data_IF_502273269800
#
_entry.id   IF_502273269800
#
_cell.length_a   1.000
_cell.length_b   1.000
_cell.length_c   1.000
_cell.angle_alpha   90.00
_cell.angle_beta   90.00
_cell.angle_gamma   90.00
#
_symmetry.space_group_name_H-M   'P 1'
#
loop_
_entity.id
_entity.type
_entity.pdbx_description
1 polymer ?
#
# COMPACT_ATOMS: atom_id res chain seq x y z
N UNK A 1 2.57 -11.84 -3.98
CA UNK A 1 2.03 -11.02 -5.26
C UNK A 1 2.68 -10.09 -5.75
N UNK A 2 2.25 -9.80 -6.95
CA UNK A 2 2.95 -8.75 -7.48
C UNK A 2 2.14 -7.34 -7.25
N UNK A 3 2.72 -6.16 -6.73
CA UNK A 3 1.70 -5.45 -6.68
C UNK A 3 2.77 -4.08 -6.42
N UNK A 4 2.84 -2.63 -6.67
CA UNK A 4 3.12 -1.44 -6.07
C UNK A 4 3.03 -1.61 -4.77
N UNK A 5 4.49 -1.34 -4.14
CA UNK A 5 4.54 -0.72 -2.76
C UNK A 5 4.47 0.53 -2.83
N UNK A 6 3.79 1.27 -2.11
CA UNK A 6 3.06 3.09 -2.11
C UNK A 6 3.45 3.13 -0.60
N UNK A 7 3.84 4.34 -0.37
CA UNK A 7 3.25 5.42 0.84
C UNK A 7 2.54 5.94 0.74
N UNK A 8 1.46 6.08 2.01
CA UNK A 8 0.46 6.89 1.94
C UNK A 8 -0.36 7.51 3.43
N UNK A 9 -0.92 8.69 2.88
CA UNK A 9 -1.27 9.33 3.94
C UNK A 9 -2.53 8.76 4.56
N UNK A 10 -3.15 8.42 5.57
CA UNK A 10 -4.47 8.26 6.20
C UNK A 10 -4.94 9.78 5.89
N UNK A 11 -6.47 10.21 6.04
CA UNK A 11 -7.42 11.06 6.51
C UNK A 11 -7.24 11.62 7.82
N UNK A 12 -6.72 11.18 8.61
CA UNK A 12 -6.30 11.39 10.27
C UNK A 12 -4.98 12.01 9.72
N UNK A 13 -4.25 12.11 9.22
CA UNK A 13 -3.10 12.49 8.95
C UNK A 13 -1.61 11.40 9.41
N UNK A 14 -2.03 10.12 9.26
CA UNK A 14 -1.22 8.87 9.86
C UNK A 14 -0.40 8.85 8.62
N UNK A 15 0.54 8.05 8.33
CA UNK A 15 1.15 8.07 7.80
C UNK A 15 1.55 5.89 7.60
N UNK A 16 1.28 5.38 6.65
CA UNK A 16 1.26 4.05 6.25
C UNK A 16 1.69 3.85 5.01
N UNK A 17 2.45 2.00 4.66
CA UNK A 17 2.71 1.16 3.95
C UNK A 17 1.79 0.27 3.27
N UNK A 18 1.62 0.30 1.83
CA UNK A 18 0.78 -0.69 1.81
C UNK A 18 0.87 -1.13 0.28
N UNK A 19 -0.12 -2.03 -0.48
CA UNK A 19 0.17 -2.67 -1.32
C UNK A 19 -1.20 -1.74 -2.71
N UNK A 20 -1.18 -1.22 -3.51
CA UNK A 20 -1.74 -0.82 -4.27
C UNK A 20 -2.20 -1.73 -5.33
N UNK A 21 -3.66 -2.77 -4.92
CA UNK A 21 -4.71 -3.46 -5.37
C UNK A 21 -5.12 -2.96 -6.85
N UNK A 22 -5.50 -1.76 -6.52
CA UNK A 22 -6.26 -1.02 -7.87
C UNK A 22 -5.91 0.02 -8.11
N UNK A 23 -6.68 1.14 -9.10
CA UNK A 23 -6.72 2.31 -9.49
C UNK A 23 -8.29 2.75 -10.37
N UNK A 24 -8.77 3.63 -9.52
CA UNK A 24 -10.45 4.13 -10.04
C UNK A 24 -10.48 5.61 -9.90
N UNK A 25 -10.58 6.20 -10.29
CA UNK A 25 -11.17 7.84 -10.77
C UNK A 25 -10.64 8.53 -10.11
N UNK A 26 -8.91 8.27 -10.29
CA UNK A 26 -7.61 9.30 -9.15
C UNK A 26 -7.75 8.84 -7.84
N UNK A 27 -8.30 7.79 -7.72
CA UNK A 27 -8.17 7.07 -6.43
C UNK A 27 -7.15 5.55 -6.12
N UNK A 28 -6.58 5.50 -5.35
CA UNK A 28 -5.53 4.17 -5.35
C UNK A 28 -6.68 3.69 -4.52
N UNK A 29 -6.63 2.02 -3.87
CA UNK A 29 -7.15 0.79 -3.53
C UNK A 29 -6.21 0.63 -2.47
N UNK A 30 -5.44 0.85 -1.95
CA UNK A 30 -4.43 0.01 -0.77
C UNK A 30 -4.42 -0.79 0.47
N UNK A 31 -4.50 -1.73 -0.31
CA UNK A 31 -4.06 -2.93 0.77
C UNK A 31 -3.07 -2.72 1.55
N UNK A 32 -3.54 -2.73 3.05
CA UNK A 32 -2.29 -2.69 4.10
C UNK A 32 -2.52 -4.07 4.63
N UNK A 33 -1.51 -4.71 5.09
CA UNK A 33 -0.88 -5.87 5.73
C UNK A 33 -0.81 -5.41 6.97
N UNK A 34 -1.58 -5.11 7.91
CA UNK A 34 -0.81 -4.79 9.65
C UNK A 34 -0.31 -6.25 9.92
N UNK A 35 1.18 -5.72 10.27
CA UNK A 35 1.97 -6.38 11.09
C UNK A 35 1.92 -7.40 12.22
N UNK A 36 1.02 -6.68 12.55
CA UNK A 36 0.63 -7.41 14.29
C UNK A 36 -0.44 -8.05 14.13
N UNK A 37 -1.65 -8.09 13.10
CA UNK A 37 -2.88 -9.04 12.82
C UNK A 37 -2.77 -9.74 11.40
N UNK A 38 -2.20 -10.85 11.27
CA UNK A 38 -2.49 -11.50 10.25
C UNK A 38 -3.28 -11.90 10.00
N UNK A 39 -4.41 -11.43 9.80
CA UNK A 39 -6.54 -11.89 9.18
C UNK A 39 -6.96 -10.02 9.12
N UNK A 40 -6.50 -9.56 9.45
CA UNK A 40 -7.08 -8.12 9.35
C UNK A 40 -6.50 -7.22 7.53
N UNK A 41 -6.95 -7.80 6.74
CA UNK A 41 -6.64 -7.39 5.29
C UNK A 41 -7.70 -6.11 5.64
N UNK A 42 -7.02 -4.93 5.38
CA UNK A 42 -8.25 -3.11 5.27
C UNK A 42 -7.38 -3.40 3.71
N UNK A 43 -8.53 -2.22 3.62
CA UNK A 43 -8.52 -1.36 2.34
C UNK A 43 -8.65 -0.57 2.69
N UNK A 44 -7.78 0.54 2.26
CA UNK A 44 -7.44 2.50 2.38
C UNK A 44 -7.51 2.92 0.61
N UNK A 45 -8.27 4.09 0.61
CA UNK A 45 -8.44 4.78 0.14
C UNK A 45 -7.48 6.08 -0.03
N UNK A 46 -6.80 6.49 -1.08
CA UNK A 46 -6.59 7.38 -1.23
C UNK A 46 -5.92 8.27 -2.46
N UNK A 47 -6.02 9.61 -2.35
CA UNK A 47 -6.23 10.30 -3.83
C UNK A 47 -4.56 10.48 -3.82
N UNK A 48 -4.19 10.24 -5.63
CA UNK A 48 -3.28 10.47 -6.28
C UNK A 48 -1.83 11.18 -5.71
N UNK A 49 -2.45 12.75 -5.09
CA UNK A 49 -1.57 13.37 -4.59
C UNK A 49 -1.10 12.82 -2.85
N UNK A 50 -1.79 11.94 -2.29
CA UNK A 50 -1.89 11.63 -1.11
C UNK A 50 -1.17 10.24 -0.96
N UNK A 51 -0.56 9.29 -2.15
CA UNK A 51 0.43 8.12 -2.62
C UNK A 51 0.96 8.99 -3.15
N UNK A 52 2.73 8.42 -2.37
CA UNK A 52 3.76 8.39 -3.05
C UNK A 52 4.81 6.79 -3.21
N UNK A 53 4.52 6.79 -4.58
CA UNK A 53 5.37 5.51 -5.11
C UNK A 53 6.84 5.77 -4.52
N UNK A 54 6.95 4.35 -3.68
CA UNK A 54 7.96 3.86 -3.22
C UNK A 54 8.53 2.88 -3.86
N UNK A 55 9.45 3.76 -4.77
CA UNK A 55 10.47 2.69 -5.80
C UNK A 55 11.40 1.81 -4.50
N UNK A 56 10.27 0.71 -3.87
CA UNK A 56 10.85 -0.63 -3.61
C UNK A 56 11.52 -1.38 -4.40
N UNK A 57 12.75 -1.41 -4.77
CA UNK A 57 13.36 -2.65 -5.47
C UNK A 57 13.50 -3.79 -5.18
N UNK A 58 12.19 -4.81 -5.11
CA UNK A 58 12.32 -5.83 -4.66
C UNK A 58 13.76 -6.78 -5.19
N UNK A 59 14.49 -6.60 -4.49
CA UNK A 59 15.40 -7.52 -4.23
C UNK A 59 14.94 -8.91 -3.78
N UNK A 60 15.34 -10.02 -5.18
CA UNK A 60 14.68 -11.05 -4.77
C UNK A 60 14.87 -11.31 -4.04
N UNK A 61 13.89 -11.65 -3.23
CA UNK A 61 13.71 -13.09 -2.14
C UNK A 61 13.40 -13.85 -2.49
N UNK A 62 14.21 -14.73 -3.14
CA UNK A 62 14.22 -16.07 -3.43
C UNK A 62 14.79 -16.50 -2.08
N UNK A 63 13.19 -17.32 -0.99
CA UNK A 63 13.66 -18.09 -0.13
C UNK A 63 14.03 -19.29 -0.69
N UNK A 64 15.01 -19.81 -0.50
CA UNK A 64 15.65 -21.08 -0.50
C UNK A 64 15.62 -21.75 0.89
#
# INVERSE_FOLDING_TARGET
MQGTVVGYTEPNGSQGIGIVEGFFSGMYLIKVADIDEYDDERIVEAEENEVEELHVCTYGVGWD
#
